data_IF_373123200505
#
_entry.id   IF_373123200505
#
_cell.length_a   1.000
_cell.length_b   1.000
_cell.length_c   1.000
_cell.angle_alpha   90.00
_cell.angle_beta   90.00
_cell.angle_gamma   90.00
#
_symmetry.space_group_name_H-M   'P 1'
#
loop_
_entity.id
_entity.type
_entity.pdbx_description
1 polymer ?
#
# COMPACT_ATOMS: atom_id res chain seq x y z
N UNK A 1 -19.41 -9.32 -18.30
CA UNK A 1 -18.09 -8.31 -19.06
C UNK A 1 -17.29 -7.79 -17.66
N UNK A 2 -16.15 -8.43 -17.80
CA UNK A 2 -15.62 -7.55 -16.94
C UNK A 2 -14.93 -5.97 -17.74
N UNK A 3 -15.21 -4.96 -16.63
CA UNK A 3 -14.41 -3.62 -17.03
C UNK A 3 -12.86 -3.32 -16.59
N UNK A 4 -12.35 -2.84 -17.72
CA UNK A 4 -11.21 -2.72 -18.05
C UNK A 4 -10.73 -1.34 -17.24
N UNK A 5 -9.79 -1.62 -16.22
CA UNK A 5 -9.58 0.09 -15.58
C UNK A 5 -8.18 -0.09 -15.90
N UNK A 6 -7.73 1.00 -16.14
CA UNK A 6 -5.80 1.23 -16.37
C UNK A 6 -5.83 2.31 -15.33
N UNK A 7 -4.92 2.12 -13.93
CA UNK A 7 -4.28 3.48 -13.47
C UNK A 7 -2.96 3.62 -13.75
N UNK A 8 -2.48 4.86 -13.25
CA UNK A 8 -1.06 4.95 -12.91
C UNK A 8 -0.03 3.37 -12.07
N UNK A 9 0.57 3.20 -12.66
CA UNK A 9 1.56 2.05 -12.19
C UNK A 9 3.06 2.06 -12.05
N UNK A 10 3.74 1.82 -10.85
CA UNK A 10 4.81 2.23 -11.08
C UNK A 10 5.71 0.60 -10.55
N UNK A 11 6.97 0.29 -11.37
CA UNK A 11 6.85 -1.20 -11.18
C UNK A 11 8.96 -1.61 -10.47
N UNK A 12 8.94 0.11 -10.24
CA UNK A 12 9.94 0.66 -9.62
C UNK A 12 10.12 0.24 -7.86
N UNK A 13 10.67 -0.38 -7.30
CA UNK A 13 10.62 -0.72 -5.66
C UNK A 13 10.94 0.71 -5.01
N UNK A 14 10.22 0.71 -3.74
CA UNK A 14 10.36 1.99 -2.86
C UNK A 14 10.08 3.00 -3.55
N UNK A 15 8.88 2.86 -4.38
CA UNK A 15 8.41 4.25 -5.17
C UNK A 15 7.30 4.23 -4.70
N UNK A 16 7.36 5.24 -3.72
CA UNK A 16 5.88 5.97 -3.57
C UNK A 16 5.48 7.35 -4.31
N UNK A 17 4.63 7.58 -4.79
CA UNK A 17 3.95 8.50 -5.42
C UNK A 17 3.87 9.54 -4.64
N UNK A 18 4.34 10.69 -5.51
CA UNK A 18 4.14 12.13 -4.47
C UNK A 18 2.60 13.03 -4.70
N UNK A 19 2.68 13.66 -4.17
CA UNK A 19 1.56 14.59 -4.58
C UNK A 19 1.13 15.38 -5.47
N UNK A 20 2.27 15.56 -6.52
CA UNK A 20 1.80 15.82 -7.83
C UNK A 20 1.70 14.75 -8.73
N UNK A 21 2.03 13.39 -8.54
CA UNK A 21 1.61 12.14 -9.04
C UNK A 21 0.07 12.07 -9.28
N UNK A 22 -0.68 12.37 -8.54
CA UNK A 22 -2.12 11.72 -8.25
C UNK A 22 -3.11 13.04 -8.16
N UNK A 23 -3.83 12.85 -8.80
CA UNK A 23 -5.37 13.97 -8.55
C UNK A 23 -6.07 13.33 -7.47
N UNK A 24 -6.88 14.23 -6.79
CA UNK A 24 -7.72 14.25 -5.14
C UNK A 24 -8.26 13.06 -5.83
N UNK A 25 -8.38 11.70 -5.15
CA UNK A 25 -9.56 10.47 -5.57
C UNK A 25 -8.91 10.09 -6.73
N UNK A 26 -7.78 10.28 -7.27
CA UNK A 26 -6.85 9.38 -8.41
C UNK A 26 -6.27 7.97 -7.46
N UNK A 27 -6.33 7.00 -8.05
CA UNK A 27 -5.69 5.61 -7.60
C UNK A 27 -4.02 5.54 -8.68
N UNK A 28 -3.06 4.90 -7.66
CA UNK A 28 -2.19 4.12 -8.33
C UNK A 28 -1.70 3.16 -7.55
N UNK A 29 -0.98 2.50 -8.13
CA UNK A 29 -0.11 1.45 -7.90
C UNK A 29 1.21 0.61 -7.77
N UNK A 30 1.84 0.36 -7.13
CA UNK A 30 2.95 -0.20 -7.15
C UNK A 30 2.95 -1.31 -7.23
N UNK A 31 3.42 -2.25 -8.24
CA UNK A 31 3.75 -3.69 -8.53
C UNK A 31 4.79 -4.30 -7.70
N UNK A 32 5.88 -3.72 -7.71
CA UNK A 32 7.37 -4.11 -7.01
C UNK A 32 6.93 -4.26 -5.44
N UNK A 33 6.29 -3.06 -5.07
CA UNK A 33 5.96 -3.00 -3.05
C UNK A 33 4.85 -3.94 -3.01
N UNK A 34 4.40 -4.15 -4.17
CA UNK A 34 2.53 -4.76 -3.85
C UNK A 34 1.65 -4.02 -3.09
N UNK A 35 1.84 -2.57 -3.37
CA UNK A 35 0.79 -1.45 -2.76
C UNK A 35 0.03 -0.44 -3.51
N UNK A 36 -1.01 -0.10 -2.81
CA UNK A 36 -2.16 0.20 -3.76
C UNK A 36 -2.28 2.11 -2.82
N UNK A 37 -2.02 3.19 -3.33
CA UNK A 37 -1.94 4.56 -3.05
C UNK A 37 -3.26 5.14 -3.56
N UNK A 38 -3.61 5.91 -3.01
CA UNK A 38 -4.79 7.38 -3.24
C UNK A 38 -4.18 8.74 -2.80
N UNK A 39 -4.65 9.73 -3.04
CA UNK A 39 -4.31 10.93 -2.92
C UNK A 39 -6.08 11.26 -1.71
N UNK A 40 -5.64 12.06 -0.75
CA UNK A 40 -7.13 12.45 0.15
C UNK A 40 -7.31 13.66 -0.31
N UNK A 41 -8.07 13.95 0.16
CA UNK A 41 -9.21 15.44 0.27
C UNK A 41 -8.58 16.61 0.51
N UNK A 42 -6.95 16.33 1.43
CA UNK A 42 -5.73 17.12 2.27
C UNK A 42 -4.96 16.97 1.55
N UNK A 43 -4.67 16.37 0.22
CA UNK A 43 -3.61 16.06 -0.63
C UNK A 43 -2.77 15.97 -0.56
N UNK A 44 -2.99 14.70 0.86
CA UNK A 44 -1.74 13.24 1.13
C UNK A 44 -1.97 12.18 0.76
N UNK A 45 -0.94 11.90 0.21
CA UNK A 45 -0.91 10.41 -0.17
C UNK A 45 -0.72 9.51 0.63
N UNK A 46 -2.16 8.49 0.85
CA UNK A 46 -2.34 7.55 1.32
C UNK A 46 -2.34 5.81 1.20
N UNK A 47 -1.87 4.86 1.76
CA UNK A 47 -1.73 3.70 1.14
C UNK A 47 -3.16 2.84 1.75
N UNK A 48 -3.88 2.84 0.58
CA UNK A 48 -5.56 2.25 0.97
C UNK A 48 -5.40 0.23 0.81
N UNK A 49 -3.99 -0.07 0.53
CA UNK A 49 -3.55 -1.21 0.54
C UNK A 49 -1.94 -1.47 0.63
N UNK A 50 -1.72 -2.24 1.82
CA UNK A 50 -0.37 -2.73 1.45
C UNK A 50 -0.57 -4.09 1.41
N UNK A 51 0.44 -5.53 0.62
CA UNK A 51 0.58 -6.50 0.95
C UNK A 51 2.18 -6.50 1.93
N UNK A 52 1.59 -7.11 3.19
CA UNK A 52 2.59 -7.22 4.08
C UNK A 52 3.07 -9.07 4.18
N UNK A 53 3.77 -9.23 4.06
CA UNK A 53 4.51 -10.63 4.70
C UNK A 53 4.46 -10.80 5.33
N UNK A 54 3.51 -10.38 6.63
CA UNK A 54 3.90 -10.94 7.79
C UNK A 54 3.78 -12.53 8.03
N UNK A 55 5.02 -12.70 7.75
CA UNK A 55 5.75 -13.74 8.82
C UNK A 55 5.81 -13.18 10.00
N UNK A 56 4.87 -13.44 10.92
CA UNK A 56 5.47 -13.33 12.28
C UNK A 56 6.12 -14.50 12.72
N UNK A 57 7.44 -13.58 13.10
CA UNK A 57 8.09 -15.36 12.93
C UNK A 57 7.52 -15.68 14.18
N UNK A 58 8.04 -16.57 14.57
CA UNK A 58 7.71 -17.43 15.96
C UNK A 58 7.81 -16.89 17.29
N UNK A 59 8.57 -16.36 16.94
CA UNK A 59 9.35 -15.19 17.55
C UNK A 59 8.33 -13.71 18.26
N UNK A 60 7.95 -12.91 17.11
CA UNK A 60 7.42 -12.27 17.08
C UNK A 60 5.60 -12.48 17.53
N UNK A 61 5.53 -13.87 17.16
CA UNK A 61 4.04 -14.53 18.13
C UNK A 61 4.34 -14.65 19.25
N UNK A 62 5.02 -15.36 19.86
CA UNK A 62 5.80 -15.67 21.05
C UNK A 62 5.53 -14.24 22.42
N UNK A 63 6.23 -13.25 21.77
CA UNK A 63 6.31 -11.75 22.07
C UNK A 63 4.94 -11.25 22.53
N UNK A 64 4.04 -11.50 21.51
CA UNK A 64 2.71 -10.74 21.75
C UNK A 64 2.08 -12.01 23.03
N UNK A 65 2.31 -13.03 22.46
CA UNK A 65 0.95 -14.15 23.61
C UNK A 65 1.77 -13.72 24.90
N UNK A 66 3.12 -13.79 25.02
CA UNK A 66 3.84 -13.43 26.86
C UNK A 66 3.34 -12.11 27.16
N UNK A 67 3.10 -10.86 26.12
CA UNK A 67 2.66 -9.71 26.24
C UNK A 67 1.48 -9.70 27.05
N UNK A 68 0.10 -10.10 26.79
CA UNK A 68 -0.85 -10.10 26.48
C UNK A 68 -1.77 -10.97 27.84
N UNK A 69 -0.24 -11.94 28.14
CA UNK A 69 -1.25 -12.90 29.63
C UNK A 69 -1.61 -13.70 29.24
#
# INVERSE_FOLDING_TARGET
>A
MAQVIKIKRSESAASTPSTSDLATHEIAMNTADQKIYTKDSNGNIVTVASHSEAIATEDDILAFTIALG
#
